data_IF_398510874049
#
_entry.id   IF_398510874049
#
_cell.length_a   1.000
_cell.length_b   1.000
_cell.length_c   1.000
_cell.angle_alpha   90.00
_cell.angle_beta   90.00
_cell.angle_gamma   90.00
#
_symmetry.space_group_name_H-M   'P 1'
#
loop_
_entity.id
_entity.type
_entity.pdbx_description
1 polymer ?
#
# COMPACT_ATOMS: atom_id res chain seq x y z
N UNK A 1 -64.17 -13.76 0.74
CA UNK A 1 -63.01 -13.51 1.26
C UNK A 1 -61.82 -13.92 0.37
N UNK A 2 -61.33 -13.09 0.04
CA UNK A 2 -60.32 -14.17 -0.72
C UNK A 2 -58.91 -13.34 -0.26
N UNK A 3 -58.44 -13.79 0.33
CA UNK A 3 -56.56 -13.84 1.14
C UNK A 3 -55.36 -13.60 0.05
N UNK A 4 -54.67 -12.61 -0.66
CA UNK A 4 -54.31 -12.57 -1.57
C UNK A 4 -52.62 -12.95 -0.61
N UNK A 5 -52.08 -14.29 -0.80
CA UNK A 5 -50.82 -14.01 -0.52
C UNK A 5 -49.45 -13.72 -1.56
N UNK A 6 -49.27 -12.33 -1.16
CA UNK A 6 -47.94 -11.80 -1.46
C UNK A 6 -46.44 -13.13 -1.25
N UNK A 7 -46.22 -13.82 -2.32
CA UNK A 7 -45.40 -14.33 -2.15
C UNK A 7 -43.96 -13.14 -2.07
N UNK A 8 -42.99 -12.84 -0.67
CA UNK A 8 -41.56 -12.52 -0.48
C UNK A 8 -40.69 -13.53 -1.45
N UNK A 9 -40.47 -12.84 -2.43
CA UNK A 9 -39.23 -13.26 -2.83
C UNK A 9 -38.20 -12.53 -2.46
N UNK A 10 -37.15 -13.71 -1.73
CA UNK A 10 -35.88 -13.90 -1.35
C UNK A 10 -35.09 -13.52 -2.06
N UNK A 11 -34.67 -12.41 -2.12
CA UNK A 11 -33.28 -11.58 -2.49
C UNK A 11 -32.23 -12.74 -1.85
N UNK A 12 -31.93 -13.52 -2.72
CA UNK A 12 -30.35 -14.60 -2.38
C UNK A 12 -29.34 -12.82 -2.62
N UNK A 13 -29.05 -12.69 -1.58
CA UNK A 13 -27.59 -11.72 -1.78
C UNK A 13 -26.75 -12.68 -1.89
N UNK A 14 -26.20 -12.36 -3.41
CA UNK A 14 -24.70 -12.71 -4.07
C UNK A 14 -23.60 -12.29 -2.74
N UNK A 15 -22.92 -13.64 -2.10
CA UNK A 15 -21.79 -13.70 -1.80
C UNK A 15 -20.43 -12.75 -1.89
N UNK A 16 -20.30 -11.96 -1.37
CA UNK A 16 -19.09 -11.24 -2.38
C UNK A 16 -17.94 -12.06 -2.63
N UNK A 17 -18.04 -12.27 -4.15
CA UNK A 17 -16.83 -12.81 -4.66
C UNK A 17 -15.30 -11.87 -4.12
N UNK A 18 -14.71 -12.69 -3.32
CA UNK A 18 -13.35 -12.55 -3.41
C UNK A 18 -12.37 -13.01 -4.14
N UNK A 19 -11.38 -11.94 -4.34
CA UNK A 19 -9.72 -12.37 -4.94
C UNK A 19 -9.33 -13.44 -4.44
N UNK A 20 -9.26 -13.87 -3.15
CA UNK A 20 -8.73 -14.58 -2.34
C UNK A 20 -9.48 -14.56 -1.14
N UNK A 21 -8.96 -16.23 -0.35
CA UNK A 21 -9.60 -16.27 0.94
C UNK A 21 -8.73 -16.56 1.95
N UNK A 22 -7.70 -16.26 1.91
CA UNK A 22 -6.57 -16.75 2.51
C UNK A 22 -5.81 -15.83 2.98
N UNK A 23 -4.70 -15.38 3.90
CA UNK A 23 -3.94 -14.36 4.76
C UNK A 23 -2.48 -14.24 3.69
N UNK A 24 -2.29 -15.43 3.60
CA UNK A 24 -0.44 -15.38 2.88
C UNK A 24 -0.92 -15.14 1.18
N UNK A 25 0.14 -14.15 1.18
CA UNK A 25 0.09 -13.91 -0.22
C UNK A 25 1.17 -14.88 -1.22
N UNK A 26 1.10 -14.26 -2.55
CA UNK A 26 1.96 -15.10 -3.15
C UNK A 26 2.15 -14.02 -4.50
N UNK A 27 3.55 -14.00 -5.35
CA UNK A 27 3.09 -13.00 -6.43
C UNK A 27 2.07 -12.77 -7.46
N UNK A 28 1.41 -14.29 -7.88
CA UNK A 28 0.51 -14.48 -8.80
C UNK A 28 -0.67 -13.90 -8.10
N UNK A 29 -0.86 -13.50 -6.43
CA UNK A 29 -2.27 -12.94 -5.96
C UNK A 29 -1.63 -11.47 -5.99
N UNK A 30 -0.53 -10.94 -5.79
CA UNK A 30 0.14 -9.62 -5.85
C UNK A 30 -0.34 -9.07 -7.29
N UNK A 31 -0.18 -9.56 -8.17
CA UNK A 31 0.17 -9.36 -9.59
C UNK A 31 -1.48 -9.31 -9.95
N UNK A 32 -2.65 -9.99 -9.56
CA UNK A 32 -4.16 -10.31 -9.23
C UNK A 32 -4.24 -8.81 -8.55
N UNK A 33 -4.13 -8.63 -7.47
CA UNK A 33 -4.89 -7.38 -6.63
C UNK A 33 -4.15 -6.03 -7.42
N UNK A 34 -2.73 -6.16 -7.95
CA UNK A 34 -2.61 -4.57 -8.13
C UNK A 34 -2.98 -4.62 -9.91
N UNK A 35 -3.66 -5.65 -10.65
CA UNK A 35 -4.54 -5.32 -11.61
C UNK A 35 -5.66 -4.85 -11.59
N UNK A 36 -6.57 -5.19 -10.44
CA UNK A 36 -7.66 -5.27 -10.10
C UNK A 36 -7.79 -3.59 -9.33
N UNK A 37 -6.69 -3.19 -8.32
CA UNK A 37 -6.65 -1.71 -7.87
C UNK A 37 -6.51 -0.93 -9.10
N UNK A 38 -5.30 -1.43 -10.08
CA UNK A 38 -5.33 -0.53 -11.36
C UNK A 38 -6.62 -0.29 -12.12
N UNK A 39 -7.22 -1.46 -12.29
CA UNK A 39 -8.70 -1.04 -13.02
C UNK A 39 -9.96 0.07 -12.09
N UNK A 40 -9.29 -0.49 -10.92
CA UNK A 40 -10.60 0.77 -9.98
C UNK A 40 -9.64 1.92 -10.17
N UNK A 41 -8.70 2.24 -10.07
CA UNK A 41 -8.28 3.59 -9.86
C UNK A 41 -8.16 4.30 -11.21
N UNK A 42 -8.55 3.76 -12.42
CA UNK A 42 -8.61 4.16 -13.37
C UNK A 42 -10.02 4.52 -13.61
N UNK A 43 -11.24 3.87 -13.57
CA UNK A 43 -12.17 4.16 -13.13
C UNK A 43 -12.71 5.52 -12.25
N UNK A 44 -11.61 5.70 -11.09
CA UNK A 44 -11.64 6.79 -10.20
C UNK A 44 -10.90 8.03 -10.99
N UNK A 45 -10.52 7.61 -11.95
CA UNK A 45 -9.60 9.20 -12.75
C UNK A 45 -8.40 9.36 -12.26
N UNK A 46 -7.70 8.66 -11.39
CA UNK A 46 -6.73 8.29 -11.10
C UNK A 46 -5.42 8.55 -11.78
N UNK A 47 -4.57 9.42 -12.34
CA UNK A 47 -3.25 9.38 -12.95
C UNK A 47 -2.00 9.17 -12.48
N UNK A 48 -1.60 8.32 -12.16
CA UNK A 48 -0.54 7.76 -11.97
C UNK A 48 0.94 7.21 -12.80
N UNK A 49 1.88 7.35 -12.55
CA UNK A 49 3.52 7.13 -12.55
C UNK A 49 3.20 5.53 -13.22
N UNK A 50 3.37 4.48 -14.34
CA UNK A 50 3.63 3.29 -14.21
C UNK A 50 4.27 2.87 -12.57
N UNK A 51 4.12 1.91 -12.19
CA UNK A 51 4.34 1.66 -10.71
C UNK A 51 5.57 0.32 -10.93
N UNK A 52 6.76 0.16 -10.29
CA UNK A 52 7.31 -0.77 -10.04
C UNK A 52 7.22 -0.96 -8.66
N UNK A 53 6.50 -2.46 -8.16
CA UNK A 53 6.37 -2.76 -6.97
C UNK A 53 7.56 -3.75 -6.48
N UNK A 54 8.29 -3.50 -5.26
CA UNK A 54 9.32 -4.54 -4.34
C UNK A 54 9.37 -5.02 -3.23
N UNK A 55 9.39 -6.54 -3.20
CA UNK A 55 8.86 -6.75 -1.73
C UNK A 55 10.40 -6.92 -1.19
N UNK A 56 10.39 -6.59 -0.05
CA UNK A 56 11.62 -6.13 0.63
C UNK A 56 11.23 -7.04 2.09
N UNK A 57 12.27 -7.09 3.11
CA UNK A 57 12.34 -7.59 4.58
C UNK A 57 12.07 -6.51 5.43
N UNK A 58 11.21 -7.06 6.57
CA UNK A 58 11.50 -6.00 7.43
C UNK A 58 13.10 -4.99 7.70
N UNK A 59 13.66 -5.97 7.50
CA UNK A 59 15.27 -5.62 7.74
C UNK A 59 15.83 -4.39 6.62
N UNK A 60 15.35 -4.81 5.55
CA UNK A 60 15.58 -3.71 4.60
C UNK A 60 14.68 -2.81 4.40
N UNK A 61 13.43 -2.55 4.73
CA UNK A 61 12.26 -1.71 4.74
C UNK A 61 13.07 -0.70 5.84
N UNK A 62 13.53 -1.08 7.06
CA UNK A 62 14.58 -0.16 8.08
C UNK A 62 15.34 0.52 7.59
N UNK A 63 16.17 -0.43 6.64
CA UNK A 63 17.34 0.61 6.06
C UNK A 63 16.63 1.60 5.29
N UNK A 64 15.84 1.17 3.95
CA UNK A 64 15.58 2.11 3.07
C UNK A 64 14.73 2.97 3.90
N UNK A 65 14.18 3.17 4.86
CA UNK A 65 13.71 4.07 5.26
C UNK A 65 14.64 5.09 5.90
N UNK A 66 15.99 4.39 6.84
CA UNK A 66 17.07 5.66 7.53
C UNK A 66 17.38 6.04 6.59
N UNK A 67 17.88 5.41 4.86
CA UNK A 67 18.73 6.24 3.90
C UNK A 67 17.57 7.47 3.09
N UNK A 68 16.70 6.72 3.13
CA UNK A 68 15.70 8.03 2.53
C UNK A 68 14.86 9.05 3.35
N UNK A 69 14.87 8.62 4.79
CA UNK A 69 14.20 9.88 5.97
C UNK A 69 15.13 10.67 6.75
N UNK A 70 16.68 10.41 6.35
CA UNK A 70 17.36 11.25 7.32
C UNK A 70 17.84 12.31 6.37
N UNK A 71 17.49 13.55 6.75
CA UNK A 71 18.02 14.90 6.09
C UNK A 71 19.37 15.04 6.07
N UNK A 72 20.21 14.73 5.12
CA UNK A 72 21.89 15.05 5.47
C UNK A 72 22.08 16.65 5.42
N UNK A 73 22.12 15.98 7.16
CA UNK A 73 21.98 17.69 7.56
C UNK A 73 21.44 18.21 8.64
N UNK A 74 20.86 17.34 9.09
CA UNK A 74 20.22 16.87 10.82
C UNK A 74 21.25 17.05 11.77
N UNK A 75 22.17 17.76 12.25
CA UNK A 75 23.25 17.19 13.39
C UNK A 75 22.26 17.16 14.72
N UNK A 76 21.18 16.82 14.98
CA UNK A 76 20.40 16.51 16.37
C UNK A 76 20.57 15.37 16.94
N UNK A 77 20.90 14.66 17.91
CA UNK A 77 21.53 13.93 18.44
C UNK A 77 19.97 12.63 18.67
N UNK A 78 19.10 13.78 19.16
CA UNK A 78 17.32 13.10 19.55
C UNK A 78 17.20 12.35 18.48
N UNK A 79 17.18 12.02 17.14
CA UNK A 79 17.00 11.88 15.68
C UNK A 79 17.37 10.13 15.39
N UNK A 80 18.41 9.95 16.20
CA UNK A 80 19.17 8.97 16.39
C UNK A 80 18.51 8.02 17.23
N UNK A 81 17.93 9.06 18.22
CA UNK A 81 17.20 8.23 19.35
C UNK A 81 16.10 7.92 19.61
N UNK A 82 15.41 8.60 18.11
CA UNK A 82 14.08 7.79 17.85
C UNK A 82 13.95 6.96 16.65
N UNK A 83 14.92 7.06 16.12
CA UNK A 83 15.09 5.92 15.09
C UNK A 83 15.68 4.28 16.00
N UNK A 84 16.73 4.43 16.70
CA UNK A 84 16.50 3.70 17.32
C UNK A 84 15.38 2.88 18.64
N UNK A 85 14.26 3.68 18.73
CA UNK A 85 13.35 3.76 19.44
C UNK A 85 12.06 2.94 18.51
N UNK A 86 12.24 3.30 17.59
CA UNK A 86 11.20 2.80 16.03
C UNK A 86 11.66 1.39 15.67
N UNK A 87 13.25 1.17 15.37
CA UNK A 87 13.32 -0.24 15.59
C UNK A 87 13.38 -1.10 16.51
N UNK A 88 13.65 -0.85 18.21
CA UNK A 88 13.26 -1.40 18.73
C UNK A 88 12.03 -1.48 19.34
N UNK A 89 10.92 -0.91 18.98
CA UNK A 89 9.61 -1.15 19.11
C UNK A 89 9.02 -2.16 17.90
N UNK A 90 9.53 -1.86 16.77
CA UNK A 90 9.37 -2.92 15.43
C UNK A 90 9.87 -4.12 16.29
N UNK A 91 11.05 -4.63 16.26
CA UNK A 91 11.28 -6.36 16.57
C UNK A 91 10.81 -6.53 17.83
N UNK A 92 10.20 -5.46 18.69
CA UNK A 92 9.07 -6.12 19.64
C UNK A 92 7.70 -6.40 19.37
N UNK A 93 7.28 -6.06 18.49
CA UNK A 93 6.41 -6.32 17.62
C UNK A 93 5.13 -5.45 18.63
N UNK A 94 5.99 -4.02 19.71
CA UNK A 94 5.13 -3.47 19.56
C UNK A 94 4.28 -2.24 18.40
N UNK A 95 4.52 -2.41 17.21
CA UNK A 95 4.37 -1.69 16.27
C UNK A 95 3.75 -2.10 15.03
N UNK A 96 2.40 -2.31 14.93
CA UNK A 96 1.65 -3.62 14.10
C UNK A 96 1.55 -2.37 13.11
N UNK A 97 2.36 -1.44 12.16
CA UNK A 97 2.38 -0.78 10.95
C UNK A 97 2.75 -1.47 9.93
N UNK A 98 2.07 -1.49 8.69
CA UNK A 98 2.59 -1.60 7.77
C UNK A 98 3.53 -1.04 7.09
N UNK A 99 4.44 -0.70 7.22
CA UNK A 99 5.81 -0.48 6.67
C UNK A 99 5.60 0.05 4.85
N UNK A 100 5.38 1.05 4.46
CA UNK A 100 5.59 1.15 2.92
C UNK A 100 6.13 2.12 2.78
N UNK A 101 7.20 2.48 1.93
CA UNK A 101 7.75 3.04 1.36
C UNK A 101 7.57 3.38 -0.25
N UNK A 102 7.33 4.74 -0.75
CA UNK A 102 7.10 4.99 -2.05
C UNK A 102 7.95 5.87 -2.25
N UNK A 103 8.59 5.99 -3.55
CA UNK A 103 9.73 6.66 -4.32
C UNK A 103 8.86 7.73 -5.54
N UNK A 104 9.17 8.71 -5.19
CA UNK A 104 8.62 9.95 -6.30
C UNK A 104 9.09 9.84 -7.32
N UNK A 105 9.20 8.62 -8.13
CA UNK A 105 10.42 8.43 -9.77
C UNK A 105 9.22 8.07 -10.58
N UNK A 106 9.82 8.17 -11.86
CA UNK A 106 9.11 7.69 -13.01
C UNK A 106 10.04 6.11 -13.51
N UNK A 107 9.67 5.03 -13.67
CA UNK A 107 8.36 4.57 -12.52
C UNK A 107 8.50 4.94 -10.86
N UNK A 108 7.08 5.11 -10.66
CA UNK A 108 6.87 5.17 -9.51
C UNK A 108 7.24 4.16 -8.63
N UNK A 109 8.40 3.80 -7.41
CA UNK A 109 8.41 2.21 -6.64
C UNK A 109 7.75 2.68 -5.06
N UNK A 110 7.18 1.28 -5.32
CA UNK A 110 6.44 1.08 -3.99
C UNK A 110 6.59 -0.35 -3.52
N UNK A 111 8.00 -0.19 -1.85
CA UNK A 111 8.24 -1.23 -1.13
C UNK A 111 7.77 -1.70 -0.52
N UNK A 112 7.20 -2.59 -0.44
CA UNK A 112 6.06 -4.03 0.03
C UNK A 112 6.76 -4.88 1.36
N UNK A 113 6.14 -5.06 2.66
CA UNK A 113 7.04 -5.73 3.67
C UNK A 113 6.80 -7.20 3.09
N UNK A 114 7.43 -8.17 3.19
CA UNK A 114 7.09 -9.85 3.16
C UNK A 114 6.82 -10.55 4.23
N UNK A 115 6.53 -9.82 4.83
CA UNK A 115 5.84 -10.25 6.86
C UNK A 115 4.48 -9.80 6.53
N UNK A 116 3.92 -9.06 5.59
CA UNK A 116 2.43 -8.45 5.63
C UNK A 116 1.78 -9.22 5.05
N UNK A 117 0.43 -9.77 5.22
CA UNK A 117 -0.82 -10.54 5.42
C UNK A 117 -1.23 -9.85 4.01
N UNK A 118 -1.58 -10.97 2.92
CA UNK A 118 -2.47 -10.39 1.64
C UNK A 118 -3.34 -8.97 1.67
N UNK A 119 -4.10 -8.53 2.60
CA UNK A 119 -5.24 -8.25 3.15
C UNK A 119 -4.04 -6.69 3.15
N UNK A 120 -2.89 -6.94 4.09
CA UNK A 120 -1.88 -5.31 3.89
C UNK A 120 -1.38 -5.12 2.97
N UNK A 121 -0.44 -6.26 2.20
CA UNK A 121 -0.75 -6.43 0.94
C UNK A 121 -1.32 -5.06 -0.03
N UNK A 122 -2.62 -5.73 -0.10
CA UNK A 122 -3.92 -5.35 -0.82
C UNK A 122 -3.78 -3.71 -0.51
N UNK A 123 -3.79 -3.22 0.71
CA UNK A 123 -3.90 -1.94 1.35
C UNK A 123 -2.86 -1.14 1.00
N UNK A 124 -1.14 -1.58 1.13
CA UNK A 124 -0.41 -0.79 1.00
C UNK A 124 0.01 -0.76 -0.63
N UNK A 125 -0.36 -1.71 -1.96
CA UNK A 125 -0.82 -1.68 -3.08
C UNK A 125 -2.06 -0.31 -3.36
N UNK A 126 -2.80 -0.15 -2.81
CA UNK A 126 -3.87 0.88 -3.56
C UNK A 126 -3.42 2.05 -2.66
N UNK A 127 -2.64 2.15 -1.66
CA UNK A 127 -2.59 3.29 -0.80
C UNK A 127 -1.26 3.91 -1.48
N UNK A 128 -0.16 2.76 -1.54
CA UNK A 128 1.06 3.48 -2.10
C UNK A 128 1.68 3.55 -3.99
N UNK A 129 0.85 2.27 -4.15
CA UNK A 129 1.26 2.93 -5.67
C UNK A 129 0.03 3.57 -7.05
N UNK A 130 -0.63 3.72 -6.19
CA UNK A 130 -1.81 4.17 -6.77
C UNK A 130 -2.44 5.88 -6.25
N UNK A 131 -2.47 5.60 -4.82
CA UNK A 131 -2.54 6.75 -4.04
C UNK A 131 -1.58 7.73 -3.81
N UNK A 132 -0.37 7.21 -3.77
CA UNK A 132 0.79 8.70 -3.38
C UNK A 132 1.46 9.11 -4.67
N UNK A 133 1.11 8.02 -5.57
CA UNK A 133 1.41 8.14 -6.80
C UNK A 133 0.91 9.19 -7.58
N UNK A 134 -0.37 9.24 -7.70
CA UNK A 134 -1.35 9.97 -8.36
C UNK A 134 -1.17 11.09 -7.36
N UNK A 135 -1.15 11.50 -6.32
CA UNK A 135 -0.76 12.87 -5.59
C UNK A 135 0.45 13.16 -6.08
N UNK A 136 1.68 12.60 -6.22
CA UNK A 136 3.02 13.57 -6.74
C UNK A 136 2.68 13.87 -8.30
N UNK A 137 2.10 12.56 -9.39
CA UNK A 137 1.79 13.36 -10.09
C UNK A 137 1.31 13.94 -10.96
N UNK A 138 0.09 14.36 -9.55
CA UNK A 138 -1.20 15.17 -9.72
C UNK A 138 -0.85 16.74 -9.27
N UNK A 139 0.62 16.65 -8.67
CA UNK A 139 0.96 17.79 -7.62
C UNK A 139 2.17 18.78 -8.30
N UNK A 140 1.73 19.77 -8.33
CA UNK A 140 2.69 20.51 -9.31
C UNK A 140 4.22 20.80 -8.31
N UNK A 141 4.18 20.90 -6.98
CA UNK A 141 5.20 20.79 -6.30
C UNK A 141 5.99 19.76 -6.43
N UNK A 142 5.25 18.60 -7.17
CA UNK A 142 6.06 17.40 -6.42
C UNK A 142 7.39 17.31 -8.39
N UNK A 143 6.29 17.50 -9.30
CA UNK A 143 6.74 17.59 -10.96
C UNK A 143 8.08 17.77 -11.38
N UNK A 144 8.86 18.48 -10.35
CA UNK A 144 10.15 19.24 -10.24
C UNK A 144 11.32 18.29 -9.73
N UNK A 145 10.72 17.09 -9.10
CA UNK A 145 11.84 16.36 -7.93
C UNK A 145 11.35 14.98 -8.67
N UNK A 146 10.38 14.48 -9.73
CA UNK A 146 10.17 13.54 -10.61
C UNK A 146 11.21 12.85 -11.22
N UNK A 147 12.16 13.99 -12.25
CA UNK A 147 12.98 13.59 -12.77
C UNK A 147 14.56 14.02 -12.59
N UNK A 148 14.91 14.27 -11.38
CA UNK A 148 15.72 14.31 -10.44
C UNK A 148 16.89 12.71 -9.87
#
# INVERSE_FOLDING_TARGET
MTTNKKSKKDKQEKAPNYISEGSEWSFALIEKYDEEIARIAKNFKLDTYPNQIEIISAEQMLDAYSSVGMPLGYHHWSFGKQFLQSEKGYKRGQMGLAYEIVINSNPCIAYLMEENTMMMQALVIAHAAYGHNSFFKGNYLFKTWTDA
#
